data_IF_691230093808
#
_entry.id   IF_691230093808
#
_cell.length_a   1.000
_cell.length_b   1.000
_cell.length_c   1.000
_cell.angle_alpha   90.00
_cell.angle_beta   90.00
_cell.angle_gamma   90.00
#
_symmetry.space_group_name_H-M   'P 1'
#
loop_
_entity.id
_entity.type
_entity.pdbx_description
1 polymer ?
#
# COMPACT_ATOMS: atom_id res chain seq x y z
N UNK A 1 21.64 -25.95 24.99
CA UNK A 1 19.98 -25.74 25.01
C UNK A 1 20.52 -25.32 23.05
N UNK A 2 20.17 -26.28 22.38
CA UNK A 2 20.13 -26.33 21.03
C UNK A 2 18.96 -25.03 20.43
N UNK A 3 18.94 -24.13 19.84
CA UNK A 3 17.91 -23.49 19.86
C UNK A 3 17.07 -24.55 18.30
N UNK A 4 15.47 -24.15 18.56
CA UNK A 4 14.49 -24.35 18.24
C UNK A 4 14.14 -23.47 17.36
N UNK A 5 13.39 -23.93 16.16
CA UNK A 5 12.45 -22.88 15.60
C UNK A 5 11.15 -23.35 15.57
N UNK A 6 10.33 -22.48 16.11
CA UNK A 6 8.99 -22.64 16.62
C UNK A 6 7.87 -22.64 15.52
N UNK A 7 6.60 -23.42 15.44
CA UNK A 7 5.38 -23.08 14.57
C UNK A 7 5.11 -21.53 13.87
N UNK A 8 5.69 -20.84 14.65
CA UNK A 8 5.57 -19.28 14.28
C UNK A 8 6.13 -18.94 12.84
N UNK A 9 7.13 -19.88 12.39
CA UNK A 9 7.91 -19.42 11.32
C UNK A 9 7.37 -18.60 10.35
N UNK A 10 7.57 -18.01 9.48
CA UNK A 10 7.22 -17.76 8.11
C UNK A 10 7.73 -17.89 6.91
N UNK A 11 9.02 -18.84 6.90
CA UNK A 11 9.70 -19.48 5.63
C UNK A 11 10.80 -18.03 5.14
N UNK A 12 10.84 -17.14 5.91
CA UNK A 12 11.63 -16.08 5.38
C UNK A 12 13.41 -16.25 5.16
N UNK A 13 13.66 -17.32 5.44
CA UNK A 13 14.94 -17.58 5.18
C UNK A 13 16.15 -16.77 6.18
N UNK A 14 15.86 -15.85 7.01
CA UNK A 14 16.39 -14.67 6.83
C UNK A 14 17.50 -15.26 8.04
N UNK A 15 17.53 -16.49 8.72
CA UNK A 15 18.44 -16.99 9.39
C UNK A 15 19.58 -17.94 8.99
N UNK A 16 19.30 -18.87 7.75
CA UNK A 16 20.22 -19.94 7.12
C UNK A 16 21.14 -19.37 7.24
N UNK A 17 21.79 -17.62 6.29
CA UNK A 17 22.79 -17.54 6.19
C UNK A 17 23.57 -17.37 7.40
N UNK A 18 22.82 -17.01 8.30
CA UNK A 18 23.81 -16.44 9.89
C UNK A 18 24.10 -17.81 10.52
N UNK A 19 23.78 -18.51 10.39
CA UNK A 19 24.51 -19.86 10.97
C UNK A 19 26.01 -20.22 10.67
N UNK A 20 26.84 -20.16 11.78
CA UNK A 20 28.46 -20.26 11.33
C UNK A 20 28.49 -21.33 11.20
N UNK A 21 27.89 -22.79 11.85
CA UNK A 21 27.97 -23.98 11.66
C UNK A 21 27.15 -24.96 10.31
N UNK A 22 26.46 -24.01 9.67
CA UNK A 22 25.24 -24.62 8.72
C UNK A 22 23.93 -25.51 8.78
N UNK A 23 23.42 -25.02 10.32
CA UNK A 23 22.71 -26.09 11.06
C UNK A 23 21.38 -25.36 10.53
N UNK A 24 20.57 -24.80 9.65
CA UNK A 24 19.52 -24.60 9.73
C UNK A 24 18.95 -25.51 8.27
N UNK A 25 18.26 -25.93 8.19
CA UNK A 25 17.54 -26.14 6.63
C UNK A 25 16.21 -25.78 6.89
N UNK A 26 15.65 -25.88 5.42
CA UNK A 26 14.43 -25.88 4.83
C UNK A 26 13.71 -26.71 5.02
N UNK A 27 12.40 -26.92 5.75
CA UNK A 27 11.40 -28.15 6.07
C UNK A 27 11.33 -28.72 4.53
N UNK A 28 11.29 -30.14 5.35
CA UNK A 28 11.39 -31.05 3.93
C UNK A 28 12.82 -31.63 3.23
N UNK A 29 14.13 -30.50 3.64
CA UNK A 29 15.31 -31.11 3.28
C UNK A 29 16.10 -31.76 4.09
N UNK A 30 16.54 -32.71 3.50
CA UNK A 30 17.43 -33.68 4.23
C UNK A 30 19.00 -32.97 4.26
N UNK A 31 19.37 -33.08 5.67
CA UNK A 31 20.21 -32.46 5.89
C UNK A 31 21.68 -33.91 6.59
N UNK A 32 22.86 -33.50 6.09
CA UNK A 32 23.78 -33.97 6.57
C UNK A 32 25.02 -34.19 7.48
N UNK A 33 26.09 -34.95 7.92
CA UNK A 33 26.41 -34.61 9.35
C UNK A 33 27.52 -35.81 8.95
N UNK A 34 28.61 -35.41 9.47
CA UNK A 34 30.05 -36.86 8.72
C UNK A 34 29.74 -37.10 7.58
N UNK A 35 29.32 -36.83 6.07
CA UNK A 35 28.93 -37.66 5.28
C UNK A 35 27.84 -38.53 5.27
N UNK A 36 27.14 -38.96 6.07
CA UNK A 36 25.72 -39.22 6.01
C UNK A 36 24.77 -38.21 6.25
N UNK A 37 23.06 -38.67 5.40
CA UNK A 37 22.10 -37.93 4.95
C UNK A 37 21.42 -38.37 5.97
N UNK A 38 20.16 -37.70 6.89
CA UNK A 38 19.34 -37.78 7.60
C UNK A 38 18.00 -36.99 7.34
N UNK A 39 16.69 -37.47 7.87
CA UNK A 39 15.73 -37.13 7.52
C UNK A 39 15.69 -35.42 8.28
N UNK A 40 14.74 -34.96 7.34
CA UNK A 40 14.04 -34.19 7.72
C UNK A 40 13.75 -33.66 9.07
N UNK A 41 13.81 -32.44 9.75
CA UNK A 41 13.07 -32.50 11.16
C UNK A 41 11.73 -32.15 11.06
N UNK A 42 11.60 -31.57 10.47
CA UNK A 42 10.32 -30.54 10.36
C UNK A 42 10.29 -30.74 8.80
N UNK A 43 8.93 -31.00 7.87
CA UNK A 43 8.19 -30.45 6.82
C UNK A 43 7.64 -29.40 6.33
N UNK A 44 7.41 -28.15 7.14
CA UNK A 44 6.62 -26.65 6.61
C UNK A 44 6.97 -25.91 6.88
N UNK A 45 8.35 -26.23 7.84
CA UNK A 45 9.39 -25.05 8.57
C UNK A 45 10.52 -25.19 8.51
N UNK A 46 11.21 -24.10 8.12
CA UNK A 46 12.69 -24.05 8.49
C UNK A 46 13.29 -24.71 9.96
N UNK A 47 13.68 -25.12 10.25
CA UNK A 47 14.61 -26.28 11.41
C UNK A 47 15.84 -25.94 11.77
N UNK A 48 16.20 -26.37 13.16
CA UNK A 48 17.84 -25.93 13.55
C UNK A 48 17.88 -27.84 13.65
N UNK A 49 19.29 -28.28 13.13
CA UNK A 49 19.52 -29.62 13.49
C UNK A 49 20.63 -29.37 14.90
N UNK A 50 19.69 -29.84 16.06
CA UNK A 50 20.11 -29.83 17.30
C UNK A 50 21.91 -30.54 17.60
N UNK A 51 22.29 -31.77 16.51
CA UNK A 51 23.40 -31.90 16.57
C UNK A 51 24.84 -31.02 15.90
N UNK A 52 24.31 -30.08 14.96
CA UNK A 52 25.02 -29.01 14.69
C UNK A 52 24.82 -27.55 15.55
N UNK A 53 23.63 -27.26 16.11
CA UNK A 53 23.75 -26.09 16.78
C UNK A 53 24.51 -25.94 18.11
N UNK A 54 25.11 -24.75 18.54
CA UNK A 54 26.14 -24.45 19.15
C UNK A 54 25.95 -23.33 19.74
N UNK A 55 24.63 -22.80 19.47
CA UNK A 55 24.17 -21.17 20.01
C UNK A 55 24.96 -20.19 19.95
N UNK A 56 25.73 -20.32 18.94
CA UNK A 56 27.02 -19.29 18.38
C UNK A 56 27.55 -19.53 19.57
N UNK A 57 28.32 -19.68 20.34
CA UNK A 57 29.57 -20.35 21.13
C UNK A 57 30.72 -20.59 20.25
N UNK A 58 31.68 -19.54 20.16
CA UNK A 58 32.79 -19.65 19.89
C UNK A 58 32.85 -18.89 18.52
N UNK A 59 31.65 -18.13 18.19
CA UNK A 59 31.80 -16.81 17.17
C UNK A 59 30.56 -15.92 17.44
N UNK A 60 30.01 -15.69 18.43
CA UNK A 60 28.96 -14.60 18.71
C UNK A 60 28.75 -14.60 19.87
N UNK A 61 28.64 -13.59 20.53
CA UNK A 61 28.03 -13.68 21.84
C UNK A 61 26.21 -13.91 22.52
N UNK A 62 25.81 -13.53 21.51
CA UNK A 62 24.49 -13.86 21.19
C UNK A 62 23.95 -14.59 19.81
N UNK A 63 22.70 -15.60 19.45
CA UNK A 63 22.05 -16.29 18.79
C UNK A 63 22.17 -15.51 17.73
N UNK A 64 22.81 -15.41 16.41
CA UNK A 64 22.79 -14.79 15.26
C UNK A 64 21.05 -15.22 14.67
N UNK A 65 21.03 -16.18 14.75
CA UNK A 65 19.51 -16.52 13.67
C UNK A 65 18.30 -16.15 15.26
N UNK A 66 18.68 -15.70 15.93
CA UNK A 66 17.20 -15.04 17.09
C UNK A 66 17.28 -13.59 16.57
N UNK A 67 18.56 -13.15 16.36
CA UNK A 67 18.68 -11.69 15.85
C UNK A 67 18.06 -11.40 14.64
N UNK A 68 18.76 -12.17 14.23
CA UNK A 68 17.89 -11.85 12.45
C UNK A 68 16.34 -12.13 12.13
N UNK A 69 15.98 -13.10 13.45
CA UNK A 69 14.01 -13.75 12.52
C UNK A 69 13.10 -12.30 13.52
N UNK A 70 12.27 -12.22 12.10
CA UNK A 70 11.62 -11.47 11.60
C UNK A 70 10.55 -11.19 13.14
N UNK A 71 9.99 -12.34 13.41
CA UNK A 71 9.24 -13.19 14.46
C UNK A 71 9.20 -13.59 15.50
N UNK A 72 10.82 -13.57 15.80
CA UNK A 72 11.55 -13.75 17.32
C UNK A 72 11.06 -15.72 16.96
N UNK A 73 11.23 -16.29 16.60
CA UNK A 73 10.68 -17.93 16.39
C UNK A 73 11.64 -18.45 16.94
N UNK A 74 12.91 -18.39 16.99
CA UNK A 74 14.09 -19.01 16.95
C UNK A 74 14.69 -18.97 18.49
N UNK A 75 14.14 -19.78 19.52
CA UNK A 75 14.50 -19.69 20.86
C UNK A 75 15.13 -20.95 21.27
N UNK A 76 15.65 -20.75 22.36
CA UNK A 76 16.28 -22.05 23.04
C UNK A 76 15.72 -23.30 23.47
N UNK A 77 15.79 -24.27 23.05
CA UNK A 77 14.96 -25.45 23.43
C UNK A 77 15.03 -25.97 25.07
N UNK A 78 14.10 -25.84 25.64
CA UNK A 78 14.18 -26.12 27.24
C UNK A 78 14.24 -27.76 27.26
N UNK A 79 13.69 -28.34 26.26
CA UNK A 79 13.98 -29.75 26.67
C UNK A 79 15.62 -30.33 26.36
N UNK A 80 16.26 -29.72 25.69
CA UNK A 80 17.77 -29.70 25.31
C UNK A 80 18.59 -29.12 25.89
N UNK A 81 18.64 -28.24 27.17
CA UNK A 81 19.66 -28.06 28.17
C UNK A 81 21.24 -28.42 27.46
N UNK A 82 21.86 -27.72 27.21
CA UNK A 82 23.78 -27.56 27.11
C UNK A 82 24.31 -26.35 27.80
N UNK A 83 25.74 -27.21 28.13
CA UNK A 83 26.04 -25.93 28.92
C UNK A 83 27.78 -25.56 28.13
N UNK A 84 28.48 -24.36 28.22
CA UNK A 84 29.41 -23.48 27.43
C UNK A 84 30.75 -24.28 26.55
N UNK A 85 30.88 -25.42 27.47
CA UNK A 85 32.02 -26.31 27.53
C UNK A 85 31.69 -27.41 26.50
N UNK A 86 30.22 -27.81 26.46
CA UNK A 86 29.72 -28.90 25.42
C UNK A 86 29.70 -28.08 24.23
N UNK A 87 28.94 -26.51 24.19
CA UNK A 87 28.81 -26.41 22.71
C UNK A 87 30.21 -25.95 22.28
N UNK A 88 31.40 -25.56 22.67
CA UNK A 88 32.68 -24.95 22.41
C UNK A 88 33.35 -26.29 21.72
N UNK A 89 32.95 -27.43 22.40
CA UNK A 89 33.98 -28.77 21.82
C UNK A 89 33.23 -28.82 21.00
N UNK A 90 31.99 -28.89 20.72
CA UNK A 90 31.04 -29.30 19.42
C UNK A 90 31.65 -28.54 18.37
N UNK A 91 31.63 -27.17 18.71
CA UNK A 91 31.97 -26.39 17.38
C UNK A 91 33.91 -25.96 16.76
N UNK A 92 34.72 -26.68 18.18
CA UNK A 92 35.98 -27.46 17.42
C UNK A 92 35.95 -28.92 16.79
N UNK A 93 35.12 -29.47 17.00
CA UNK A 93 34.84 -30.72 15.88
C UNK A 93 34.28 -30.37 14.23
N UNK A 94 33.37 -29.52 14.38
CA UNK A 94 32.42 -29.23 13.17
C UNK A 94 33.59 -28.14 12.40
N UNK A 95 34.66 -27.30 12.88
CA UNK A 95 35.84 -26.65 12.21
C UNK A 95 37.23 -27.08 12.79
N UNK A 96 37.53 -27.70 12.41
CA UNK A 96 38.74 -28.67 12.45
C UNK A 96 39.37 -27.08 12.14
N UNK A 97 39.57 -26.51 11.35
CA UNK A 97 40.30 -25.15 10.90
C UNK A 97 40.28 -24.28 11.17
N UNK A 98 39.92 -23.71 12.04
CA UNK A 98 39.25 -22.57 13.33
C UNK A 98 40.00 -22.97 14.69
N UNK A 99 40.82 -22.07 14.79
CA UNK A 99 41.30 -21.79 15.81
C UNK A 99 40.28 -21.00 17.19
N UNK A 100 40.26 -21.45 18.04
CA UNK A 100 38.91 -20.79 19.35
C UNK A 100 39.53 -20.34 20.14
N UNK A 101 40.23 -18.92 20.16
CA UNK A 101 40.64 -18.34 21.44
C UNK A 101 40.17 -18.75 23.02
N UNK A 102 40.81 -18.88 24.42
CA UNK A 102 40.56 -19.37 25.42
C UNK A 102 39.44 -17.92 26.45
N UNK A 103 39.45 -17.41 25.30
CA UNK A 103 38.52 -16.47 25.78
C UNK A 103 37.90 -15.93 24.50
N UNK A 104 36.48 -17.15 24.16
CA UNK A 104 36.05 -17.29 23.02
C UNK A 104 34.70 -16.56 24.01
N UNK A 105 33.89 -15.82 22.32
CA UNK A 105 32.54 -15.67 22.48
C UNK A 105 31.45 -15.98 22.89
N UNK A 106 30.57 -16.20 23.98
CA UNK A 106 29.68 -16.92 24.25
C UNK A 106 28.31 -16.06 25.38
N UNK A 107 27.46 -16.63 24.81
CA UNK A 107 25.95 -15.96 25.38
C UNK A 107 26.04 -16.53 26.81
N UNK A 108 26.80 -17.16 27.33
CA UNK A 108 26.84 -17.80 28.53
C UNK A 108 27.68 -16.50 29.64
N UNK A 109 28.32 -16.03 28.92
CA UNK A 109 29.67 -15.74 30.08
C UNK A 109 29.21 -13.75 28.99
N UNK A 110 28.66 -12.62 30.35
CA UNK A 110 28.76 -11.97 29.86
C UNK A 110 29.74 -10.93 30.29
N UNK A 111 30.46 -10.55 29.30
CA UNK A 111 31.86 -9.21 29.44
C UNK A 111 32.97 -10.55 29.58
N UNK A 112 34.36 -10.49 28.36
CA UNK A 112 35.38 -10.92 28.40
C UNK A 112 35.62 -12.12 29.76
N UNK A 113 35.56 -12.98 29.46
CA UNK A 113 36.37 -14.51 30.42
C UNK A 113 36.48 -14.39 31.80
N UNK A 114 34.90 -14.35 32.41
CA UNK A 114 34.88 -14.81 33.79
C UNK A 114 33.27 -16.04 34.04
N UNK A 115 33.77 -17.02 34.05
CA UNK A 115 32.87 -17.95 34.66
C UNK A 115 31.78 -17.50 35.73
N UNK A 116 30.76 -18.15 35.53
CA UNK A 116 29.42 -18.24 36.22
C UNK A 116 29.01 -19.54 36.96
N UNK A 117 29.40 -19.72 37.87
CA UNK A 117 28.90 -21.65 38.77
C UNK A 117 27.26 -21.70 38.55
N UNK A 118 27.49 -23.08 38.20
CA UNK A 118 26.03 -23.38 37.64
C UNK A 118 24.72 -22.73 38.43
N UNK A 119 23.71 -22.78 38.39
CA UNK A 119 22.35 -22.25 38.45
C UNK A 119 21.78 -23.43 38.99
N UNK A 120 21.16 -23.52 39.70
CA UNK A 120 20.62 -24.49 40.96
C UNK A 120 18.96 -25.05 40.23
N UNK A 121 18.92 -26.16 40.23
CA UNK A 121 17.51 -26.24 39.48
C UNK A 121 15.89 -25.69 40.25
N UNK A 122 15.38 -25.77 38.98
CA UNK A 122 13.32 -24.93 39.38
C UNK A 122 13.22 -25.76 40.39
N UNK A 123 12.31 -24.67 41.39
CA UNK A 123 10.60 -25.11 41.95
C UNK A 123 9.83 -23.84 41.73
N UNK A 124 8.90 -24.13 41.75
CA UNK A 124 7.44 -23.39 40.57
C UNK A 124 6.86 -22.83 41.64
N UNK A 125 6.26 -21.79 40.28
CA UNK A 125 4.76 -21.45 39.75
C UNK A 125 4.62 -20.80 41.45
N UNK A 126 4.39 -19.38 41.12
CA UNK A 126 2.98 -18.23 41.56
C UNK A 126 2.50 -17.55 40.75
N UNK A 127 1.14 -17.32 40.52
CA UNK A 127 0.39 -16.35 39.83
C UNK A 127 0.87 -15.01 40.09
N UNK A 128 0.92 -14.05 39.24
CA UNK A 128 0.19 -12.77 39.66
C UNK A 128 -0.09 -11.98 38.27
N UNK A 129 -1.68 -11.26 38.38
CA UNK A 129 -2.81 -11.04 37.61
C UNK A 129 -1.95 -9.18 37.26
N UNK A 130 -2.70 -8.87 36.13
CA UNK A 130 -1.93 -7.80 35.33
C UNK A 130 -2.30 -6.56 36.46
N UNK A 131 -1.21 -5.79 36.47
CA UNK A 131 -1.31 -4.19 36.64
C UNK A 131 -1.59 -3.39 35.49
N UNK A 132 -2.34 -2.02 35.42
CA UNK A 132 -2.55 -1.44 34.45
C UNK A 132 -1.58 -0.56 33.73
N UNK A 133 -1.81 -0.18 32.45
CA UNK A 133 -0.97 1.48 31.36
C UNK A 133 -1.40 2.90 32.37
N UNK A 134 -0.43 3.24 32.60
CA UNK A 134 -0.10 4.50 32.82
C UNK A 134 0.54 4.97 31.60
N UNK A 135 0.34 6.46 31.40
CA UNK A 135 1.12 7.27 30.38
C UNK A 135 1.99 8.03 30.31
N UNK A 136 3.10 8.24 29.46
CA UNK A 136 4.02 8.48 30.04
C UNK A 136 4.29 9.75 29.54
N UNK A 137 4.80 10.27 30.43
CA UNK A 137 5.33 11.92 30.91
C UNK A 137 6.46 11.97 30.15
N UNK A 138 6.80 13.05 29.35
CA UNK A 138 7.92 13.62 28.90
C UNK A 138 8.96 13.94 30.16
N UNK A 139 10.35 13.88 29.40
CA UNK A 139 10.98 14.55 30.34
C UNK A 139 12.18 14.93 29.41
N UNK A 140 13.33 15.94 30.11
CA UNK A 140 13.72 16.70 29.13
C UNK A 140 15.09 16.41 28.20
N UNK A 141 15.33 17.54 27.40
CA UNK A 141 16.87 17.67 26.23
C UNK A 141 17.67 17.24 27.22
N UNK A 142 19.16 16.60 26.83
CA UNK A 142 20.17 16.34 27.16
C UNK A 142 21.05 16.63 26.23
N UNK A 143 22.25 17.70 26.12
CA UNK A 143 22.98 18.41 25.86
C UNK A 143 24.01 17.28 24.96
N UNK A 144 24.43 17.87 23.84
CA UNK A 144 25.55 16.93 23.12
C UNK A 144 27.06 17.19 23.47
N UNK A 145 27.92 15.83 23.62
CA UNK A 145 28.98 16.00 24.21
C UNK A 145 30.09 16.62 22.33
N UNK A 146 30.82 17.58 23.32
CA UNK A 146 32.05 18.09 22.37
C UNK A 146 32.84 16.85 21.33
N UNK A 147 32.97 17.33 20.43
CA UNK A 147 34.18 16.79 19.55
C UNK A 147 34.94 17.25 19.46
N UNK A 148 35.81 16.47 19.95
CA UNK A 148 37.78 16.93 19.36
C UNK A 148 38.01 16.46 18.16
N UNK A 149 38.72 17.57 17.35
CA UNK A 149 39.02 17.18 16.04
C UNK A 149 40.32 16.41 15.83
N UNK A 150 40.41 15.99 15.16
CA UNK A 150 41.98 15.51 14.17
C UNK A 150 41.08 15.61 12.76
N UNK A 151 42.25 16.31 12.31
CA UNK A 151 42.00 16.93 10.80
C UNK A 151 42.40 16.34 9.95
N UNK A 152 41.91 15.20 9.29
CA UNK A 152 43.01 14.25 7.68
C UNK A 152 42.02 15.44 6.73
N UNK A 153 42.70 16.41 6.33
CA UNK A 153 42.28 17.07 4.87
C UNK A 153 43.04 16.16 3.57
N UNK A 154 42.50 15.35 3.49
CA UNK A 154 42.47 14.90 1.39
C UNK A 154 40.77 15.91 0.79
N UNK A 155 41.19 16.52 -0.07
CA UNK A 155 40.36 17.18 -0.79
C UNK A 155 39.43 16.38 -1.49
N UNK A 156 38.33 17.24 -1.80
CA UNK A 156 37.08 16.48 -2.12
C UNK A 156 36.24 18.26 -2.26
N UNK A 157 36.69 18.57 -3.56
CA UNK A 157 36.23 19.99 -4.04
C UNK A 157 36.25 20.31 -5.23
N UNK A 158 36.06 19.06 -6.16
CA UNK A 158 35.74 19.69 -7.57
C UNK A 158 33.81 19.43 -7.92
N UNK A 159 33.46 20.78 -8.13
CA UNK A 159 32.07 20.61 -9.18
C UNK A 159 31.62 19.29 -9.31
N UNK A 160 30.72 18.75 -8.96
CA UNK A 160 30.09 17.03 -9.24
C UNK A 160 29.89 17.27 -10.75
N UNK A 161 30.12 17.00 -12.07
CA UNK A 161 29.59 17.05 -13.36
C UNK A 161 27.94 17.04 -13.19
N UNK A 162 27.55 17.96 -14.15
CA UNK A 162 26.38 18.00 -14.26
C UNK A 162 26.01 16.95 -15.03
N UNK A 163 24.50 15.82 -14.46
CA UNK A 163 24.46 14.85 -14.70
C UNK A 163 24.30 14.97 -16.47
N UNK A 164 24.85 14.82 -17.62
CA UNK A 164 24.30 14.78 -18.90
C UNK A 164 22.98 13.94 -19.44
N UNK A 165 22.22 14.41 -19.79
CA UNK A 165 20.81 14.00 -19.91
C UNK A 165 21.73 13.61 -21.04
N UNK A 166 21.45 12.38 -21.21
CA UNK A 166 22.03 11.40 -22.45
C UNK A 166 20.57 11.38 -23.57
N UNK A 167 20.50 12.16 -24.91
CA UNK A 167 19.50 12.02 -25.77
C UNK A 167 18.56 10.88 -26.12
N UNK A 168 17.81 10.33 -25.31
CA UNK A 168 17.12 9.01 -25.77
C UNK A 168 17.16 8.62 -27.05
N UNK A 169 17.63 7.78 -27.25
CA UNK A 169 17.32 6.94 -28.89
C UNK A 169 15.48 6.23 -28.72
N UNK A 170 14.68 7.19 -29.94
CA UNK A 170 13.62 7.17 -30.22
C UNK A 170 13.49 5.81 -30.31
N UNK A 171 13.00 5.00 -29.12
CA UNK A 171 12.20 3.14 -29.29
C UNK A 171 11.38 2.98 -30.05
N UNK A 172 12.09 1.79 -30.94
CA UNK A 172 11.01 0.95 -32.25
C UNK A 172 9.74 0.65 -31.26
N UNK A 173 8.86 1.08 -31.89
CA UNK A 173 6.76 0.85 -31.22
C UNK A 173 7.15 -1.00 -31.60
N UNK A 174 7.37 -1.37 -30.21
CA UNK A 174 6.84 -3.02 -30.38
C UNK A 174 5.56 -3.31 -29.97
N UNK A 175 5.11 -4.22 -30.69
CA UNK A 175 3.22 -4.78 -30.52
C UNK A 175 2.86 -5.17 -29.84
N UNK A 176 2.28 -5.38 -29.01
CA UNK A 176 2.09 -6.53 -27.45
C UNK A 176 0.65 -7.46 -28.31
N UNK A 177 0.45 -8.66 -27.40
CA UNK A 177 -0.81 -9.35 -27.23
C UNK A 177 -1.82 -8.73 -26.93
N UNK A 178 -2.99 -7.97 -27.52
CA UNK A 178 -4.19 -7.41 -27.24
C UNK A 178 -4.33 -6.23 -27.45
N UNK A 179 -2.96 -5.52 -28.25
CA UNK A 179 -2.90 -4.12 -28.12
C UNK A 179 -3.51 -3.66 -29.45
N UNK A 180 -4.60 -2.51 -29.11
CA UNK A 180 -5.43 -1.70 -30.30
C UNK A 180 -4.65 -0.93 -31.33
N UNK A 181 -4.75 -0.92 -32.75
CA UNK A 181 -4.26 -0.20 -33.59
C UNK A 181 -4.88 0.92 -33.88
N UNK A 182 -5.20 1.98 -32.78
CA UNK A 182 -5.38 2.95 -32.35
C UNK A 182 -4.28 3.97 -31.60
N UNK A 183 -4.40 5.19 -31.45
CA UNK A 183 -3.42 5.94 -30.72
C UNK A 183 -3.97 6.22 -29.62
N UNK A 184 -2.84 6.27 -28.64
CA UNK A 184 -2.98 6.69 -27.03
C UNK A 184 -4.16 7.59 -26.60
N UNK A 185 -4.07 8.58 -27.66
CA UNK A 185 -4.59 9.63 -27.09
C UNK A 185 -6.73 9.36 -27.86
N UNK A 186 -6.54 8.82 -29.17
CA UNK A 186 -7.64 8.38 -29.46
C UNK A 186 -8.17 7.79 -28.18
N UNK A 187 -7.43 6.54 -27.50
CA UNK A 187 -8.02 5.61 -26.66
C UNK A 187 -8.27 6.24 -25.53
N UNK A 188 -7.58 7.03 -25.17
CA UNK A 188 -8.08 7.81 -23.87
C UNK A 188 -9.35 8.72 -23.73
N UNK A 189 -9.55 9.39 -25.31
CA UNK A 189 -11.06 9.88 -25.49
C UNK A 189 -12.27 8.60 -25.82
N UNK A 190 -11.68 7.57 -26.08
CA UNK A 190 -12.94 6.66 -25.64
C UNK A 190 -13.24 6.29 -24.26
N UNK A 191 -11.97 5.81 -23.26
CA UNK A 191 -12.19 5.90 -21.98
C UNK A 191 -13.02 6.76 -21.45
N UNK A 192 -13.04 8.12 -21.88
CA UNK A 192 -13.52 9.33 -21.49
C UNK A 192 -15.20 9.56 -21.82
N UNK A 193 -15.73 8.73 -22.70
CA UNK A 193 -16.55 9.40 -24.10
C UNK A 193 -17.31 8.55 -22.35
N UNK A 194 -18.64 9.82 -22.40
CA UNK A 194 -19.78 9.27 -21.43
C UNK A 194 -20.62 7.93 -21.77
N UNK A 195 -20.26 7.28 -20.48
CA UNK A 195 -21.08 6.13 -20.59
C UNK A 195 -22.98 6.35 -20.96
N UNK A 196 -23.60 6.33 -21.99
CA UNK A 196 -24.69 6.75 -22.41
C UNK A 196 -25.49 5.25 -21.91
N UNK A 197 -26.09 6.31 -20.23
CA UNK A 197 -27.66 5.81 -20.17
C UNK A 197 -28.15 5.95 -21.40
N UNK A 198 -29.45 4.62 -21.28
CA UNK A 198 -30.14 4.48 -22.46
C UNK A 198 -30.97 5.78 -22.39
N UNK A 199 -31.20 5.88 -23.16
CA UNK A 199 -32.26 7.55 -23.93
C UNK A 199 -33.29 7.72 -22.77
N UNK A 200 -33.84 6.42 -22.47
CA UNK A 200 -35.02 6.65 -21.25
C UNK A 200 -34.57 7.26 -20.10
N UNK A 201 -33.67 5.97 -19.95
CA UNK A 201 -32.79 7.01 -18.09
C UNK A 201 -32.59 8.04 -18.67
N UNK A 202 -31.66 8.53 -19.39
CA UNK A 202 -31.54 10.00 -19.94
C UNK A 202 -32.76 11.52 -19.32
N UNK A 203 -33.58 10.89 -20.08
CA UNK A 203 -34.94 11.84 -19.98
C UNK A 203 -35.62 11.71 -18.21
N UNK A 204 -35.86 10.48 -17.84
CA UNK A 204 -36.02 10.30 -16.66
C UNK A 204 -35.49 10.70 -15.73
N UNK A 205 -34.03 10.55 -15.63
CA UNK A 205 -33.00 11.88 -14.54
C UNK A 205 -33.40 13.48 -14.79
N UNK A 206 -33.43 13.49 -16.11
CA UNK A 206 -33.51 15.03 -16.19
C UNK A 206 -35.38 15.38 -15.74
N UNK A 207 -36.35 14.91 -16.20
CA UNK A 207 -37.35 15.14 -15.45
C UNK A 207 -37.55 14.88 -13.81
N UNK A 208 -37.00 14.12 -13.46
CA UNK A 208 -36.66 14.16 -11.91
C UNK A 208 -35.99 14.84 -11.13
N UNK A 209 -34.71 15.69 -11.80
CA UNK A 209 -33.97 16.34 -11.22
C UNK A 209 -35.02 17.20 -10.24
N UNK A 210 -35.64 17.75 -9.48
CA UNK A 210 -36.56 18.60 -9.01
C UNK A 210 -36.74 17.41 -7.67
N UNK A 211 -36.81 16.29 -7.73
CA UNK A 211 -37.03 15.44 -6.85
C UNK A 211 -35.42 14.48 -6.42
N UNK A 212 -34.37 14.03 -7.96
CA UNK A 212 -33.37 13.72 -7.28
C UNK A 212 -32.56 14.67 -6.37
N UNK A 213 -32.43 15.52 -6.88
CA UNK A 213 -31.97 16.92 -6.18
C UNK A 213 -31.90 16.85 -4.62
N UNK A 214 -33.12 16.27 -3.66
CA UNK A 214 -33.11 16.31 -2.76
C UNK A 214 -32.16 15.09 -1.59
N UNK A 215 -31.41 13.93 -2.97
CA UNK A 215 -30.81 12.46 -2.49
C UNK A 215 -29.29 13.60 -1.97
N UNK A 216 -28.24 12.52 -0.85
CA UNK A 216 -27.33 12.93 -0.41
C UNK A 216 -26.46 12.46 -1.67
N UNK A 217 -25.29 14.07 -1.46
CA UNK A 217 -24.39 13.83 -2.27
C UNK A 217 -23.76 12.63 -3.00
N UNK A 218 -22.95 12.06 -2.47
CA UNK A 218 -22.72 10.59 -3.08
C UNK A 218 -23.49 9.86 -4.24
N UNK A 219 -25.12 10.00 -3.62
CA UNK A 219 -26.02 9.35 -4.58
C UNK A 219 -25.77 10.29 -5.43
N UNK A 220 -26.16 11.73 -5.87
CA UNK A 220 -26.24 12.52 -7.03
C UNK A 220 -24.98 12.10 -7.75
N UNK A 221 -23.56 11.99 -7.09
CA UNK A 221 -22.92 11.59 -8.30
C UNK A 221 -22.70 10.24 -9.02
N UNK A 222 -23.72 9.35 -8.50
CA UNK A 222 -23.66 8.30 -8.90
C UNK A 222 -24.49 8.21 -10.55
N UNK A 223 -25.76 8.98 -9.74
CA UNK A 223 -26.81 9.39 -11.03
C UNK A 223 -25.78 10.13 -12.29
N UNK A 224 -25.39 11.32 -11.94
CA UNK A 224 -24.72 12.21 -12.51
C UNK A 224 -23.68 11.21 -13.87
N UNK A 225 -22.61 10.26 -12.74
CA UNK A 225 -21.82 9.47 -13.70
C UNK A 225 -23.00 8.23 -14.49
N UNK A 226 -23.78 7.90 -13.98
CA UNK A 226 -24.53 7.29 -14.86
C UNK A 226 -25.49 7.46 -16.02
N UNK A 227 -25.61 8.71 -16.11
CA UNK A 227 -26.25 9.76 -17.20
C UNK A 227 -25.29 10.25 -17.99
N UNK A 228 -23.84 10.37 -17.68
CA UNK A 228 -22.74 10.60 -18.10
C UNK A 228 -22.98 12.27 -19.59
N UNK A 229 -23.86 12.45 -19.38
CA UNK A 229 -24.58 13.82 -20.02
C UNK A 229 -24.75 14.86 -19.35
N UNK A 230 -23.91 15.92 -18.72
CA UNK A 230 -23.96 17.12 -18.21
C UNK A 230 -25.87 17.94 -18.52
N UNK A 231 -25.67 17.87 -19.62
CA UNK A 231 -26.75 18.33 -20.22
C UNK A 231 -28.52 18.15 -19.62
N UNK A 232 -28.39 16.22 -19.37
CA UNK A 232 -29.61 16.00 -18.87
C UNK A 232 -29.30 15.81 -17.02
N UNK A 233 -28.05 15.90 -16.64
CA UNK A 233 -28.43 15.69 -14.77
C UNK A 233 -27.00 16.43 -14.81
N UNK A 234 -26.97 16.94 -13.77
CA UNK A 234 -25.82 17.40 -12.78
C UNK A 234 -26.12 17.54 -11.49
N UNK A 235 -25.50 17.29 -10.19
CA UNK A 235 -25.44 17.51 -9.23
C UNK A 235 -26.25 18.80 -8.43
N UNK A 236 -24.72 19.79 -8.95
CA UNK A 236 -25.59 20.86 -8.83
C UNK A 236 -26.79 21.70 -9.49
N UNK A 237 -27.05 21.22 -11.14
CA UNK A 237 -28.39 21.58 -11.07
C UNK A 237 -29.82 20.97 -10.77
N UNK A 238 -29.25 19.41 -10.47
CA UNK A 238 -30.48 19.18 -9.65
C UNK A 238 -30.66 19.55 -7.74
N UNK A 239 -29.49 19.62 -7.31
CA UNK A 239 -29.64 20.59 -6.40
C UNK A 239 -30.79 21.97 -6.03
N UNK A 240 -30.11 22.99 -7.44
CA UNK A 240 -30.85 23.80 -7.27
C UNK A 240 -32.30 23.84 -7.85
N UNK A 241 -32.62 22.74 -8.83
CA UNK A 241 -33.66 22.67 -9.12
C UNK A 241 -35.03 21.84 -8.15
N UNK A 242 -34.08 21.29 -7.18
CA UNK A 242 -34.98 20.64 -5.68
C UNK A 242 -35.16 21.96 -4.80
N UNK A 243 -34.00 22.89 -5.07
CA UNK A 243 -34.84 24.32 -4.12
C UNK A 243 -35.59 24.85 -4.49
N UNK A 244 -35.73 25.32 -5.58
CA UNK A 244 -36.67 26.04 -6.34
C UNK A 244 -38.12 24.96 -6.49
N UNK A 245 -37.91 23.83 -6.55
CA UNK A 245 -38.98 22.48 -5.95
C UNK A 245 -39.80 22.98 -4.27
N UNK A 246 -38.72 22.85 -3.36
CA UNK A 246 -38.80 23.27 -1.91
C UNK A 246 -39.68 24.66 -2.04
N UNK A 247 -39.68 25.26 -2.43
CA UNK A 247 -40.06 26.82 -2.34
C UNK A 247 -41.70 26.66 -2.96
N UNK A 248 -42.13 25.87 -3.68
CA UNK A 248 -43.43 25.08 -4.35
C UNK A 248 -44.07 24.33 -2.52
N UNK A 249 -43.25 23.60 -2.45
CA UNK A 249 -43.91 22.14 -1.63
C UNK A 249 -43.68 22.80 -0.45
N UNK A 250 -42.98 23.36 0.60
CA UNK A 250 -43.34 23.57 1.95
C UNK A 250 -44.22 24.73 2.54
N UNK A 251 -44.71 25.80 1.20
CA UNK A 251 -46.05 26.36 1.35
C UNK A 251 -46.79 25.68 1.33
N UNK A 252 -46.89 24.93 0.37
CA UNK A 252 -48.50 23.87 -0.36
C UNK A 252 -48.34 23.01 0.99
N UNK A 253 -47.53 22.62 1.57
CA UNK A 253 -47.50 21.64 2.87
C UNK A 253 -48.16 22.13 4.08
N UNK A 254 -47.65 23.56 4.36
CA UNK A 254 -47.82 24.35 5.42
C UNK A 254 -49.73 24.60 5.42
N UNK A 255 -50.02 25.05 4.28
CA UNK A 255 -51.42 25.01 3.59
C UNK A 255 -52.25 23.98 3.79
N UNK A 256 -51.60 22.90 3.31
CA UNK A 256 -52.53 21.84 3.93
C UNK A 256 -52.29 20.88 5.54
N UNK A 257 -51.23 21.05 6.10
CA UNK A 257 -51.41 21.25 7.59
C UNK A 257 -52.40 22.30 8.16
N UNK A 258 -52.12 23.16 7.58
CA UNK A 258 -53.21 24.34 8.12
C UNK A 258 -54.66 23.99 8.12
N UNK A 259 -55.21 23.73 6.58
CA UNK A 259 -56.38 23.40 6.23
C UNK A 259 -56.96 21.74 6.89
N UNK A 260 -56.41 21.08 6.85
CA UNK A 260 -56.61 19.76 7.53
C UNK A 260 -56.40 19.11 9.28
N UNK A 261 -55.04 19.53 9.27
CA UNK A 261 -54.91 19.06 10.74
C UNK A 261 -55.25 20.75 11.70
N UNK A 262 -55.17 22.22 11.32
CA UNK A 262 -55.65 23.03 11.99
C UNK A 262 -57.32 23.64 11.81
N UNK A 263 -57.71 22.35 11.05
CA UNK A 263 -59.19 22.91 10.27
C UNK A 263 -59.68 24.58 10.09
N UNK A 264 -58.12 25.48 9.55
CA UNK A 264 -58.38 26.62 9.28
C UNK A 264 -58.98 27.00 8.26
N UNK A 265 -59.92 27.84 8.06
CA UNK A 265 -60.10 28.43 6.55
C UNK A 265 -59.00 28.72 5.55
N UNK A 266 -59.55 28.22 4.35
CA UNK A 266 -57.95 28.59 3.45
C UNK A 266 -57.93 29.77 2.79
N UNK A 267 -58.78 30.78 3.26
CA UNK A 267 -58.65 32.35 3.10
C UNK A 267 -58.41 33.07 4.26
N UNK A 268 -58.13 32.80 5.24
CA UNK A 268 -57.77 32.82 6.65
C UNK A 268 -56.32 33.83 6.84
N UNK A 269 -56.32 34.86 7.51
CA UNK A 269 -54.75 36.02 7.91
C UNK A 269 -53.76 34.86 8.48
N UNK A 270 -54.41 33.64 9.48
CA UNK A 270 -53.83 32.45 9.81
C UNK A 270 -53.15 31.90 9.22
N UNK A 271 -53.58 31.44 7.84
CA UNK A 271 -53.43 30.50 6.96
C UNK A 271 -52.24 31.27 6.25
N UNK A 272 -52.57 32.56 6.20
CA UNK A 272 -51.19 33.51 4.97
C UNK A 272 -50.21 33.47 5.84
N UNK A 273 -50.30 33.36 7.50
CA UNK A 273 -48.88 33.53 7.89
C UNK A 273 -48.03 32.15 7.81
N UNK A 274 -49.07 30.89 7.54
CA UNK A 274 -48.28 29.17 7.59
C UNK A 274 -47.42 29.43 6.34
N UNK A 275 -48.35 30.32 5.23
CA UNK A 275 -47.48 29.94 4.03
C UNK A 275 -45.92 30.81 3.99
N UNK A 276 -46.14 31.86 4.65
CA UNK A 276 -45.09 32.90 4.82
C UNK A 276 -43.90 31.71 5.68
N UNK A 277 -44.11 31.40 6.77
CA UNK A 277 -43.83 30.21 7.19
C UNK A 277 -42.82 29.48 6.74
N UNK A 278 -43.60 28.59 5.39
CA UNK A 278 -43.61 27.23 4.49
C UNK A 278 -42.17 28.46 3.68
N UNK A 279 -42.18 29.70 3.27
CA UNK A 279 -41.41 30.15 2.47
C UNK A 279 -39.95 30.42 3.25
N UNK A 280 -40.22 30.44 4.27
CA UNK A 280 -38.77 31.18 5.61
C UNK A 280 -38.13 29.65 5.63
N UNK A 281 -39.07 28.73 5.92
CA UNK A 281 -38.55 27.09 5.93
C UNK A 281 -37.47 27.00 4.36
N UNK A 282 -38.13 26.54 3.40
CA UNK A 282 -37.43 26.46 2.68
C UNK A 282 -36.56 27.45 2.09
N UNK A 283 -36.50 28.86 2.00
CA UNK A 283 -35.01 29.68 2.28
C UNK A 283 -33.97 28.88 3.46
N UNK A 284 -34.75 28.73 4.74
CA UNK A 284 -33.21 28.34 5.57
C UNK A 284 -32.86 27.01 5.22
N UNK A 285 -33.62 26.34 4.83
CA UNK A 285 -33.32 25.00 3.71
C UNK A 285 -32.39 25.19 2.84
N UNK A 286 -32.81 26.00 2.08
CA UNK A 286 -31.44 26.61 0.88
C UNK A 286 -30.75 27.10 1.33
N UNK A 287 -30.02 27.81 1.74
CA UNK A 287 -29.05 28.76 2.89
C UNK A 287 -28.36 27.42 3.51
N UNK A 288 -28.59 26.45 4.17
CA UNK A 288 -28.49 24.98 5.19
C UNK A 288 -27.76 24.80 4.00
N UNK A 289 -28.17 24.25 2.57
CA UNK A 289 -27.81 23.42 1.64
C UNK A 289 -26.52 23.93 0.89
N UNK A 290 -26.59 25.34 0.68
CA UNK A 290 -25.68 25.89 0.01
C UNK A 290 -24.59 26.43 0.49
N UNK A 291 -24.47 26.30 2.04
CA UNK A 291 -23.58 26.52 3.00
C UNK A 291 -22.34 27.24 2.38
N UNK A 292 -21.90 25.96 1.61
CA UNK A 292 -19.73 26.45 1.26
C UNK A 292 -20.28 27.26 -0.04
N UNK A 293 -20.96 26.90 -0.82
CA UNK A 293 -20.89 27.80 -1.92
C UNK A 293 -21.04 29.40 -1.50
N UNK A 294 -21.99 29.75 -0.40
CA UNK A 294 -22.76 31.27 0.04
C UNK A 294 -21.48 31.43 0.85
N UNK A 295 -20.77 30.95 1.66
CA UNK A 295 -19.96 31.26 2.79
C UNK A 295 -18.53 31.47 2.54
N UNK A 296 -18.25 30.31 1.88
CA UNK A 296 -16.80 30.38 0.82
C UNK A 296 -16.17 30.55 -0.17
N UNK A 297 -17.11 30.89 -1.04
CA UNK A 297 -17.15 31.54 -2.43
C UNK A 297 -16.37 30.53 -3.17
N UNK A 298 -16.94 29.14 -2.94
CA UNK A 298 -16.14 27.67 -3.66
C UNK A 298 -16.95 27.61 -5.64
N UNK A 299 -16.21 27.24 -5.85
CA UNK A 299 -16.69 27.09 -7.68
C UNK A 299 -17.68 25.80 -7.50
N UNK A 300 -18.80 25.60 -8.11
CA UNK A 300 -19.66 25.13 -8.04
C UNK A 300 -19.66 23.70 -8.38
N UNK A 301 -18.03 23.41 -9.25
CA UNK A 301 -17.60 21.94 -9.07
C UNK A 301 -17.21 21.00 -8.13
N UNK A 302 -17.05 22.30 -7.31
CA UNK A 302 -15.72 22.05 -5.86
C UNK A 302 -16.81 21.79 -4.65
N UNK A 303 -17.88 22.39 -4.38
CA UNK A 303 -18.81 22.28 -3.37
C UNK A 303 -19.60 20.56 -3.19
N UNK A 304 -19.63 21.18 -2.25
CA UNK A 304 -20.09 19.59 -1.70
C UNK A 304 -22.13 19.80 -1.37
N UNK A 305 -22.61 19.69 -2.21
CA UNK A 305 -24.26 19.98 -1.94
C UNK A 305 -25.32 19.17 -1.13
N UNK A 306 -25.50 19.49 0.20
CA UNK A 306 -26.26 18.56 1.54
C UNK A 306 -27.43 17.97 0.63
N UNK A 307 -28.24 17.22 1.05
CA UNK A 307 -28.93 16.77 1.28
C UNK A 307 -30.10 17.59 1.24
N UNK A 308 -31.51 17.56 1.09
CA UNK A 308 -32.36 17.84 1.62
C UNK A 308 -32.92 17.06 3.04
N UNK A 309 -34.09 18.17 4.08
CA UNK A 309 -34.07 17.32 5.20
C UNK A 309 -35.42 16.28 4.97
N UNK A 310 -35.99 16.06 3.95
CA UNK A 310 -36.55 14.59 3.74
C UNK A 310 -36.10 13.68 2.96
N UNK A 311 -34.57 13.98 2.45
CA UNK A 311 -33.82 12.92 2.00
C UNK A 311 -33.77 11.68 2.62
N UNK A 312 -33.31 11.33 3.83
CA UNK A 312 -33.67 10.22 4.29
C UNK A 312 -34.29 9.11 4.16
N UNK A 313 -36.01 9.48 3.99
CA UNK A 313 -36.83 8.48 3.41
C UNK A 313 -36.79 8.24 2.14
N UNK A 314 -36.96 9.59 0.99
CA UNK A 314 -36.14 9.23 0.15
C UNK A 314 -35.22 8.35 -0.39
N UNK A 315 -33.88 8.63 -0.05
CA UNK A 315 -32.94 7.91 0.13
C UNK A 315 -32.74 6.31 0.01
N UNK A 316 -33.53 5.81 0.99
CA UNK A 316 -34.01 4.54 1.19
C UNK A 316 -34.43 3.90 0.37
N UNK A 317 -35.74 4.86 -0.56
CA UNK A 317 -36.32 4.23 -1.89
C UNK A 317 -35.62 4.46 -3.19
N UNK A 318 -34.42 4.69 -3.04
CA UNK A 318 -33.13 4.80 -4.48
C UNK A 318 -31.87 4.40 -3.94
N UNK A 319 -32.04 3.32 -2.85
CA UNK A 319 -30.84 2.61 -2.41
C UNK A 319 -30.84 1.66 -3.52
N UNK A 320 -31.69 0.49 -4.10
CA UNK A 320 -31.84 -0.46 -4.94
C UNK A 320 -30.88 0.33 -6.51
N UNK A 321 -31.85 1.48 -6.77
CA UNK A 321 -31.05 2.24 -8.10
C UNK A 321 -29.89 2.59 -8.08
N UNK A 322 -29.62 3.24 -7.07
CA UNK A 322 -28.56 3.42 -6.98
C UNK A 322 -27.21 2.55 -6.85
N UNK A 323 -27.59 1.30 -6.38
CA UNK A 323 -26.57 0.59 -5.89
C UNK A 323 -26.88 -0.48 -7.12
N UNK A 324 -27.31 -0.37 -8.45
CA UNK A 324 -27.10 -1.33 -9.61
C UNK A 324 -26.64 -0.61 -10.30
N UNK A 325 -26.30 1.43 -10.16
CA UNK A 325 -25.06 2.27 -10.63
C UNK A 325 -24.19 1.68 -10.33
N UNK A 326 -23.03 1.35 -10.91
CA UNK A 326 -21.93 1.03 -10.39
C UNK A 326 -21.01 2.25 -10.08
N UNK A 327 -20.54 2.24 -8.54
CA UNK A 327 -19.01 3.62 -8.90
C UNK A 327 -18.19 2.88 -9.04
N UNK A 328 -17.28 3.98 -10.02
CA UNK A 328 -16.09 3.49 -10.53
C UNK A 328 -14.84 3.31 -9.14
N UNK A 329 -14.66 1.83 -8.83
CA UNK A 329 -13.72 1.60 -7.55
C UNK A 329 -12.11 1.72 -8.39
N UNK A 330 -11.55 2.47 -7.39
CA UNK A 330 -10.26 2.53 -7.44
C UNK A 330 -9.31 1.51 -6.89
N UNK A 331 -8.93 0.20 -7.55
CA UNK A 331 -8.33 -0.78 -6.98
C UNK A 331 -6.82 -0.56 -7.32
N UNK A 332 -6.07 -0.44 -6.11
CA UNK A 332 -4.52 -0.06 -6.39
C UNK A 332 -3.92 -0.64 -5.09
N UNK A 333 -2.87 -0.77 -5.07
CA UNK A 333 -1.47 -0.98 -4.03
C UNK A 333 -0.80 -0.04 -4.19
N UNK A 334 -1.82 1.37 -3.43
CA UNK A 334 -0.68 2.49 -3.02
C UNK A 334 0.14 1.73 -1.76
N UNK A 335 1.67 1.59 -1.91
CA UNK A 335 2.07 1.08 -0.35
C UNK A 335 2.04 2.48 0.37
N UNK A 336 2.01 2.41 1.56
CA UNK A 336 1.85 3.18 3.19
C UNK A 336 2.99 4.27 3.05
N UNK A 337 3.35 5.29 3.42
CA UNK A 337 4.13 6.30 2.84
C UNK A 337 5.16 5.99 4.50
N UNK A 338 6.54 5.37 3.72
CA UNK A 338 7.54 4.61 4.81
C UNK A 338 8.29 5.67 4.95
N UNK A 339 9.59 5.32 6.28
CA UNK A 339 10.76 5.81 6.49
C UNK A 339 11.89 6.80 5.73
N UNK A 340 11.92 7.67 5.25
CA UNK A 340 12.72 8.82 4.51
C UNK A 340 13.59 8.79 5.56
N UNK A 341 15.02 8.67 5.22
CA UNK A 341 16.37 8.79 5.84
C UNK A 341 17.12 8.37 4.72
N UNK A 342 18.60 9.36 4.41
CA UNK A 342 19.61 9.11 3.92
C UNK A 342 20.36 7.73 3.63
N UNK A 343 20.16 6.79 4.75
CA UNK A 343 20.76 5.67 4.92
C UNK A 343 19.99 4.53 4.49
N UNK A 344 18.43 4.38 4.36
CA UNK A 344 17.70 3.53 3.69
C UNK A 344 16.83 4.07 2.53
N UNK A 345 16.76 2.88 1.94
CA UNK A 345 15.93 3.56 0.62
C UNK A 345 14.04 3.42 0.64
N UNK A 346 13.84 4.46 0.26
CA UNK A 346 12.88 4.53 -0.06
C UNK A 346 11.80 3.27 -0.03
N UNK A 347 10.55 3.23 0.60
CA UNK A 347 10.24 1.67 0.57
C UNK A 347 9.15 1.94 -0.69
N UNK A 348 8.48 3.12 -1.51
CA UNK A 348 8.24 2.98 -2.51
C UNK A 348 8.68 2.89 -3.52
N UNK A 349 9.82 3.25 -3.72
CA UNK A 349 10.67 3.10 -4.87
C UNK A 349 11.36 1.77 -4.54
N UNK A 350 11.82 1.15 -3.80
CA UNK A 350 12.00 -0.50 -3.45
C UNK A 350 10.42 -1.22 -4.28
N UNK A 351 9.49 -0.99 -3.64
CA UNK A 351 8.74 -2.04 -4.19
C UNK A 351 8.09 -1.16 -6.12
N UNK A 352 8.49 0.07 -6.11
CA UNK A 352 8.40 0.25 -7.93
C UNK A 352 9.39 -0.58 -8.71
N UNK A 353 10.98 -1.35 -7.79
CA UNK A 353 11.31 -2.47 -8.64
C UNK A 353 10.70 -3.71 -8.76
N UNK A 354 9.95 -4.17 -7.59
CA UNK A 354 9.00 -5.19 -8.04
C UNK A 354 7.68 -5.15 -8.66
N UNK A 355 7.49 -3.86 -9.25
CA UNK A 355 6.13 -3.83 -10.31
C UNK A 355 4.89 -3.64 -9.40
N UNK A 356 5.13 -3.46 -7.69
CA UNK A 356 3.79 -3.57 -6.78
C UNK A 356 3.31 -2.21 -7.18
N UNK A 357 3.79 -1.39 -7.59
CA UNK A 357 2.91 0.21 -7.42
C UNK A 357 2.48 0.41 -8.39
N UNK A 358 1.09 0.29 -8.85
CA UNK A 358 0.09 0.71 -9.52
C UNK A 358 -1.33 1.16 -9.05
N UNK A 359 -1.77 1.90 -9.82
CA UNK A 359 -3.49 2.29 -9.77
C UNK A 359 -3.98 2.24 -10.62
N UNK A 360 -5.54 1.17 -10.54
CA UNK A 360 -5.78 0.78 -11.93
C UNK A 360 -7.68 1.80 -11.23
N UNK A 361 -8.07 2.66 -12.56
CA UNK A 361 -9.09 3.65 -12.09
C UNK A 361 -9.81 2.95 -13.10
N UNK A 362 -11.08 3.25 -12.80
CA UNK A 362 -12.48 3.04 -13.63
C UNK A 362 -12.62 3.84 -13.88
N UNK A 363 -12.55 4.10 -15.52
CA UNK A 363 -13.19 5.35 -16.26
C UNK A 363 -13.87 5.08 -17.52
N UNK A 364 -15.17 5.65 -17.49
CA UNK A 364 -16.14 5.76 -18.15
C UNK A 364 -16.23 4.32 -18.40
N UNK A 365 -15.60 4.20 -19.88
CA UNK A 365 -15.90 3.26 -20.88
C UNK A 365 -14.66 1.67 -20.84
N UNK A 366 -14.15 2.17 -19.68
CA UNK A 366 -12.73 1.12 -19.65
C UNK A 366 -12.09 1.50 -18.07
N UNK A 367 -10.77 1.09 -18.30
CA UNK A 367 -9.95 1.18 -16.95
C UNK A 367 -8.41 2.31 -17.50
N UNK A 368 -8.04 2.48 -16.62
CA UNK A 368 -6.78 3.61 -16.47
C UNK A 368 -5.87 2.65 -15.60
N UNK A 369 -4.78 2.17 -16.49
CA UNK A 369 -4.03 1.77 -15.01
C UNK A 369 -2.39 3.13 -15.46
N UNK A 370 -2.36 2.92 -14.13
CA UNK A 370 -1.00 3.63 -14.28
C UNK A 370 0.07 3.16 -13.41
N UNK A 371 1.32 2.10 -13.91
CA UNK A 371 2.46 1.46 -13.17
C UNK A 371 3.88 2.31 -13.13
N UNK A 372 4.32 2.51 -12.13
CA UNK A 372 5.54 3.36 -11.70
C UNK A 372 6.55 2.56 -12.07
N UNK A 373 7.70 2.75 -12.44
CA UNK A 373 8.68 2.38 -12.74
C UNK A 373 9.72 3.21 -11.91
N UNK A 374 11.16 2.34 -11.17
CA UNK A 374 12.00 2.72 -10.26
C UNK A 374 12.80 3.90 -11.13
N UNK A 375 12.48 5.30 -10.27
CA UNK A 375 13.60 6.58 -11.23
C UNK A 375 14.89 5.79 -10.46
N UNK A 376 15.40 5.73 -9.09
CA UNK A 376 16.52 5.53 -8.82
C UNK A 376 16.94 4.36 -8.78
N UNK A 377 18.76 4.15 -9.04
CA UNK A 377 19.03 2.99 -8.54
C UNK A 377 19.73 3.00 -6.69
N UNK A 378 19.28 1.73 -6.39
CA UNK A 378 19.84 1.40 -5.31
C UNK A 378 21.15 1.75 -4.38
N UNK A 379 21.30 2.58 -3.17
CA UNK A 379 22.67 2.19 -2.74
C UNK A 379 23.14 1.14 -2.33
N UNK A 380 24.60 1.06 -3.03
CA UNK A 380 25.09 -0.44 -2.86
C UNK A 380 26.33 -0.13 -2.78
N UNK A 381 27.78 -0.86 -2.09
CA UNK A 381 29.06 -0.76 -2.06
C UNK A 381 29.03 -0.89 -3.74
N UNK A 382 28.56 -1.96 -4.46
CA UNK A 382 28.90 -2.55 -5.33
C UNK A 382 28.62 -1.22 -6.54
N UNK A 383 27.72 -0.58 -6.54
CA UNK A 383 27.36 0.79 -7.18
C UNK A 383 28.16 1.63 -7.26
N UNK A 384 29.19 2.33 -5.88
CA UNK A 384 30.51 2.73 -6.12
C UNK A 384 31.14 2.43 -6.91
N UNK A 385 31.61 1.37 -5.97
CA UNK A 385 32.51 0.31 -6.99
C UNK A 385 33.09 0.56 -8.80
N UNK A 386 31.54 0.22 -8.92
CA UNK A 386 31.10 0.63 -10.62
C UNK A 386 31.11 1.60 -11.35
N UNK A 387 30.70 2.41 -10.17
CA UNK A 387 30.68 4.10 -10.69
C UNK A 387 29.13 4.36 -11.31
N UNK A 388 28.21 3.29 -11.24
CA UNK A 388 26.41 3.74 -11.62
C UNK A 388 26.25 4.49 -11.26
N UNK A 389 25.62 5.54 -12.38
CA UNK A 389 24.95 6.50 -11.48
C UNK A 389 23.80 6.43 -10.58
N UNK A 390 23.13 7.75 -9.77
CA UNK A 390 22.24 7.40 -9.22
C UNK A 390 20.43 7.35 -9.89
N UNK A 391 20.91 7.94 -11.20
CA UNK A 391 19.11 7.83 -12.13
C UNK A 391 19.13 6.27 -12.29
N UNK A 392 18.24 5.81 -12.38
CA UNK A 392 17.69 4.28 -13.29
C UNK A 392 17.15 4.86 -14.78
N UNK A 393 17.94 3.85 -15.11
CA UNK A 393 17.68 4.12 -16.92
C UNK A 393 16.53 3.66 -17.05
N UNK A 394 16.02 3.68 -18.42
CA UNK A 394 14.52 3.40 -18.55
C UNK A 394 14.57 1.39 -18.91
N UNK A 395 13.23 0.96 -18.09
CA UNK A 395 13.31 -0.49 -18.36
C UNK A 395 12.61 -0.85 -19.90
N UNK A 396 13.12 -2.10 -20.39
CA UNK A 396 12.14 -2.56 -21.02
C UNK A 396 11.18 -3.17 -20.51
N UNK A 397 10.23 -3.05 -21.10
CA UNK A 397 8.45 -3.63 -21.31
C UNK A 397 7.84 -4.61 -22.22
N UNK A 398 6.69 -5.73 -21.86
CA UNK A 398 6.59 -6.47 -22.27
C UNK A 398 5.15 -6.59 -21.61
N UNK A 399 3.88 -6.44 -22.66
CA UNK A 399 2.54 -6.36 -22.45
C UNK A 399 1.92 -7.69 -22.86
N UNK A 400 1.03 -8.20 -21.83
CA UNK A 400 -0.10 -9.27 -22.03
C UNK A 400 -0.84 -9.33 -21.93
N UNK A 401 -2.60 -9.06 -22.40
CA UNK A 401 -4.13 -9.43 -22.44
C UNK A 401 -4.27 -10.80 -22.31
N UNK A 402 -4.31 -11.76 -20.87
CA UNK A 402 -4.71 -12.92 -20.71
C UNK A 402 -5.38 -13.44 -19.69
N UNK A 403 -6.68 -14.45 -20.30
CA UNK A 403 -7.37 -14.99 -18.90
C UNK A 403 -7.57 -14.09 -17.99
N UNK A 404 -8.35 -12.53 -18.68
CA UNK A 404 -8.89 -11.76 -17.18
C UNK A 404 -7.41 -10.73 -16.74
N UNK A 405 -6.26 -10.66 -16.71
CA UNK A 405 -5.06 -10.07 -16.48
C UNK A 405 -4.50 -9.65 -17.23
N UNK A 406 -4.32 -8.18 -17.06
CA UNK A 406 -3.11 -7.77 -17.31
C UNK A 406 -1.69 -8.20 -17.24
N UNK A 407 -0.40 -8.59 -17.83
CA UNK A 407 0.48 -9.17 -17.56
C UNK A 407 1.25 -7.75 -17.90
N UNK A 408 2.21 -7.67 -17.08
CA UNK A 408 3.28 -6.36 -17.42
C UNK A 408 4.56 -6.93 -16.75
N UNK A 409 5.48 -7.20 -17.76
CA UNK A 409 7.32 -7.85 -17.51
C UNK A 409 8.03 -6.18 -17.58
N UNK A 410 8.25 -5.95 -16.89
CA UNK A 410 9.68 -5.04 -16.51
C UNK A 410 11.10 -5.95 -16.85
N UNK A 411 12.21 -5.54 -17.64
CA UNK A 411 13.52 -5.89 -17.69
C UNK A 411 14.25 -4.91 -17.49
N UNK A 412 15.26 -4.96 -16.99
CA UNK A 412 16.85 -3.59 -17.08
C UNK A 412 17.29 -4.47 -18.22
N UNK A 413 17.31 -3.52 -19.08
CA UNK A 413 18.47 -3.93 -20.42
C UNK A 413 19.84 -3.51 -20.27
N UNK A 414 20.47 -2.77 -18.94
CA UNK A 414 21.67 -1.83 -18.62
C UNK A 414 23.09 -3.20 -17.99
N UNK A 415 23.84 -3.65 -19.34
CA UNK A 415 24.55 -5.22 -19.03
C UNK A 415 25.00 -4.76 -17.35
N UNK A 416 25.51 -3.26 -17.00
CA UNK A 416 26.19 -3.16 -15.68
C UNK A 416 25.24 -3.22 -14.93
N UNK A 417 24.04 -2.90 -14.79
CA UNK A 417 22.93 -2.70 -13.85
C UNK A 417 22.53 -4.04 -14.29
N UNK A 418 22.65 -5.33 -14.71
CA UNK A 418 22.38 -6.52 -14.65
C UNK A 418 23.29 -6.68 -13.93
N UNK A 419 24.10 -7.12 -13.76
CA UNK A 419 25.69 -7.70 -12.94
C UNK A 419 24.99 -7.23 -11.73
N UNK A 420 24.78 -5.67 -11.11
CA UNK A 420 24.43 -5.28 -10.03
C UNK A 420 23.54 -6.12 -9.32
N UNK A 421 22.17 -6.09 -10.27
CA UNK A 421 21.42 -6.62 -10.08
C UNK A 421 21.10 -8.28 -9.44
N UNK A 422 22.35 -9.06 -10.52
CA UNK A 422 22.63 -10.52 -10.29
C UNK A 422 23.47 -10.84 -8.74
N UNK A 423 23.96 -9.90 -8.16
CA UNK A 423 24.38 -9.68 -6.68
C UNK A 423 23.70 -9.49 -5.63
N UNK A 424 23.09 -8.36 -5.69
CA UNK A 424 21.96 -7.91 -4.84
C UNK A 424 20.62 -8.19 -4.62
N UNK A 425 20.38 -9.51 -3.81
CA UNK A 425 19.00 -9.55 -3.56
C UNK A 425 17.96 -8.51 -3.70
N UNK A 426 18.11 -7.39 -3.18
CA UNK A 426 16.99 -5.93 -3.31
C UNK A 426 16.80 -5.78 -4.30
N UNK A 427 17.77 -5.70 -5.10
CA UNK A 427 17.16 -5.61 -7.03
C UNK A 427 17.28 -6.27 -7.71
N UNK A 428 16.14 -6.92 -7.87
CA UNK A 428 15.76 -7.71 -9.09
C UNK A 428 16.03 -7.06 -10.59
N UNK A 429 16.34 -8.08 -11.29
CA UNK A 429 17.05 -7.54 -12.70
C UNK A 429 15.61 -6.95 -14.00
N UNK A 430 14.40 -8.07 -13.86
CA UNK A 430 13.33 -8.02 -14.05
C UNK A 430 11.84 -8.81 -13.17
N UNK A 431 11.20 -8.34 -13.26
CA UNK A 431 9.82 -8.44 -12.63
C UNK A 431 8.57 -8.80 -13.57
N UNK A 432 7.74 -9.27 -13.11
CA UNK A 432 6.56 -9.93 -13.96
C UNK A 432 4.79 -9.24 -12.70
N UNK A 433 4.64 -8.37 -13.31
CA UNK A 433 3.16 -7.86 -12.32
C UNK A 433 1.76 -8.78 -13.21
N UNK A 434 0.96 -9.26 -12.45
CA UNK A 434 -0.31 -9.95 -13.03
C UNK A 434 -1.09 -9.32 -12.12
N UNK A 435 -2.05 -7.93 -13.15
CA UNK A 435 -3.18 -7.26 -12.92
C UNK A 435 -4.32 -7.97 -12.96
N UNK A 436 -5.17 -8.08 -11.91
CA UNK A 436 -6.48 -8.62 -11.84
C UNK A 436 -7.91 -7.50 -12.91
N UNK A 437 -8.13 -8.02 -13.71
CA UNK A 437 -9.15 -6.98 -14.33
C UNK A 437 -10.51 -7.17 -13.59
N UNK A 438 -10.97 -6.12 -13.41
CA UNK A 438 -11.95 -6.28 -12.84
C UNK A 438 -13.78 -6.52 -13.80
N UNK A 439 -13.00 -6.41 -15.09
CA UNK A 439 -14.56 -6.94 -16.10
C UNK A 439 -13.65 -7.43 -16.97
N UNK A 440 -14.03 -8.31 -18.41
CA UNK A 440 -13.61 -8.53 -19.36
C UNK A 440 -12.94 -6.69 -20.43
N UNK A 441 -11.80 -6.52 -21.01
CA UNK A 441 -11.53 -5.87 -21.74
C UNK A 441 -11.06 -6.33 -23.66
N UNK A 442 -11.50 -5.40 -24.29
CA UNK A 442 -11.67 -5.97 -25.54
C UNK A 442 -10.18 -5.87 -26.09
N UNK A 443 -9.46 -4.83 -25.45
CA UNK A 443 -8.09 -4.60 -25.72
C UNK A 443 -7.61 -3.29 -24.63
N UNK A 444 -5.90 -2.80 -25.00
CA UNK A 444 -4.98 -2.10 -24.38
C UNK A 444 -4.90 -1.36 -25.25
N UNK A 445 -4.51 0.31 -24.92
CA UNK A 445 -3.40 0.61 -25.35
C UNK A 445 -2.42 1.32 -24.36
N UNK A 446 -1.34 1.91 -24.40
CA UNK A 446 -0.02 2.45 -23.44
C UNK A 446 0.81 3.31 -24.31
N UNK A 447 1.36 3.80 -22.66
CA UNK A 447 2.48 4.87 -23.23
C UNK A 447 3.24 4.91 -22.48
N UNK A 448 4.43 5.13 -22.31
CA UNK A 448 5.24 5.33 -21.45
C UNK A 448 6.04 6.10 -21.01
N UNK A 449 5.96 7.39 -20.10
CA UNK A 449 6.73 8.59 -20.11
C UNK A 449 6.99 8.85 -18.60
N UNK A 450 7.84 9.44 -18.69
CA UNK A 450 8.38 9.79 -17.41
C UNK A 450 8.46 8.36 -16.53
N UNK A 451 8.95 7.56 -16.91
CA UNK A 451 9.21 6.12 -16.43
C UNK A 451 8.13 6.08 -15.88
N UNK A 452 6.83 6.24 -16.00
CA UNK A 452 5.29 5.73 -16.02
C UNK A 452 4.51 5.24 -16.76
N UNK A 453 4.35 3.93 -16.87
CA UNK A 453 3.95 2.88 -17.68
C UNK A 453 2.33 3.54 -17.21
N UNK A 454 1.40 4.53 -18.73
CA UNK A 454 0.27 4.36 -18.70
C UNK A 454 -0.29 3.14 -19.93
N UNK A 455 -1.67 2.83 -19.57
CA UNK A 455 -2.32 2.00 -20.22
C UNK A 455 -4.04 1.71 -19.97
N UNK A 456 -4.50 2.17 -20.72
CA UNK A 456 -6.06 2.77 -21.62
C UNK A 456 -6.37 1.05 -21.85
N UNK A 457 -7.58 0.74 -20.91
CA UNK A 457 -8.16 -0.39 -21.10
C UNK A 457 -9.59 -0.10 -21.54
N UNK A 458 -9.31 -1.01 -22.57
CA UNK A 458 -11.14 -0.48 -23.12
C UNK A 458 -11.95 -1.79 -22.95
N UNK A 459 -13.31 -1.47 -22.39
CA UNK A 459 -14.75 -2.81 -21.81
C UNK A 459 -14.97 -3.22 -23.47
#
# INVERSE_FOLDING_TARGET
MATVITSECINCGACEPECPNTAIYQGGVEWDLNDAKHPAVAQDIFFIVPEKCTECVGFHDHEACAAVCPVDCCIPDPARPEVDEVLIARARELHPGTEFPPDYPSRFRKGNGHAVEGVPAAAPAAAAAPAPATQAAAAPAAKAPAVIGARVEKALSGPRPASVRVPRKPRMLKAFQGELKINFEEAAAMLNAPRSGSRGFKWFAALAQPLLGALPFGQKQRIEAAVGDKRFFTAAGATGLNILHNMIIYPAVMVAVGAFALKRNVFSDELSSLIVLGFAMAAFEAIWRMREAIFRAAPLDQVRFRAALYAPPLAALFVPLTRMLKTAESVGTSPVDGFHGGEFEDKQEREKRYGEVYTLTEQGNGFLLRLEFPRTVPHSALKDQFGVPDDMPDYDYDLALQGGYLIVKGRVEDPVLRKLAAVSPAFPPDFTTHIKLPAPVAGFKHRFVDRTLEVVLLK
#
